data_IF_017824232615
#
_entry.id   IF_017824232615
#
_cell.length_a   1.000
_cell.length_b   1.000
_cell.length_c   1.000
_cell.angle_alpha   90.00
_cell.angle_beta   90.00
_cell.angle_gamma   90.00
#
_symmetry.space_group_name_H-M   'P 1'
#
loop_
_entity.id
_entity.type
_entity.pdbx_description
1 polymer ?
#
# COMPACT_ATOMS: atom_id res chain seq x y z
N UNK A 1 42.11 17.64 16.44
CA UNK A 1 41.88 18.51 15.33
C UNK A 1 42.61 19.73 15.61
N UNK A 2 43.63 20.38 15.66
CA UNK A 2 44.06 21.84 15.80
C UNK A 2 42.97 22.68 14.97
N UNK A 3 42.32 23.33 16.23
CA UNK A 3 41.40 24.55 16.12
C UNK A 3 42.29 25.92 15.77
N UNK A 4 42.60 26.25 14.46
CA UNK A 4 43.03 27.57 14.21
C UNK A 4 42.13 28.71 14.96
N UNK A 5 41.75 29.34 15.54
CA UNK A 5 41.39 30.38 15.89
C UNK A 5 41.60 31.60 15.36
N UNK A 6 39.99 31.93 14.05
CA UNK A 6 40.49 32.95 13.34
C UNK A 6 40.08 34.32 14.12
N UNK A 7 40.46 35.42 14.35
CA UNK A 7 40.57 36.27 14.84
C UNK A 7 39.70 37.21 13.49
N UNK A 8 38.79 37.62 14.18
CA UNK A 8 38.05 38.93 12.97
C UNK A 8 38.74 40.20 12.84
N UNK A 9 39.18 40.67 12.29
CA UNK A 9 40.05 41.79 11.82
C UNK A 9 39.21 43.18 11.78
N UNK A 10 38.11 42.42 11.31
CA UNK A 10 37.15 43.77 10.79
C UNK A 10 36.08 43.19 11.53
N UNK A 11 34.95 44.93 12.42
CA UNK A 11 34.08 44.50 12.84
C UNK A 11 33.31 44.25 12.16
N UNK A 12 32.22 43.06 12.54
CA UNK A 12 31.24 42.92 10.91
C UNK A 12 29.81 44.12 11.41
N UNK A 13 28.98 44.66 10.67
CA UNK A 13 28.53 46.18 10.56
C UNK A 13 27.10 45.55 10.87
N UNK A 14 26.95 45.06 11.62
CA UNK A 14 25.59 44.10 12.35
C UNK A 14 25.60 44.62 14.08
N UNK A 15 25.00 45.95 14.05
CA UNK A 15 24.53 46.31 15.41
C UNK A 15 25.22 46.89 16.22
N UNK A 16 24.38 47.98 17.01
CA UNK A 16 25.07 48.63 17.89
C UNK A 16 25.12 47.96 19.30
N UNK A 17 25.52 47.70 20.47
CA UNK A 17 25.96 47.44 21.64
C UNK A 17 25.20 48.37 22.60
N UNK A 18 23.82 47.82 23.43
CA UNK A 18 22.80 48.74 23.97
C UNK A 18 22.82 48.59 25.11
N UNK A 19 23.16 48.99 26.52
CA UNK A 19 23.23 48.78 27.51
C UNK A 19 22.00 49.81 28.21
N UNK A 20 21.13 48.84 29.63
CA UNK A 20 20.21 49.88 30.12
C UNK A 20 20.44 49.08 31.51
N UNK A 21 20.02 50.31 32.62
CA UNK A 21 20.19 49.99 34.24
C UNK A 21 19.20 49.98 34.68
N UNK A 22 17.97 50.42 33.70
CA UNK A 22 16.13 50.29 34.10
C UNK A 22 15.80 49.49 33.42
N UNK A 23 15.84 48.99 32.48
CA UNK A 23 14.97 47.73 31.27
C UNK A 23 13.94 48.84 30.35
N UNK A 24 14.13 50.29 30.59
CA UNK A 24 13.71 51.35 30.07
C UNK A 24 14.03 52.37 29.20
N UNK A 25 14.95 52.59 29.44
CA UNK A 25 16.30 53.42 28.54
C UNK A 25 17.37 53.11 28.33
N UNK A 26 17.93 52.87 27.25
CA UNK A 26 18.76 52.32 26.24
C UNK A 26 19.78 53.14 25.74
N UNK A 27 21.17 52.81 26.43
CA UNK A 27 22.17 53.94 25.82
C UNK A 27 22.91 52.90 24.52
N UNK A 28 23.23 53.48 23.83
CA UNK A 28 24.22 52.98 22.70
C UNK A 28 25.67 53.14 22.85
N UNK A 29 26.35 52.16 23.58
CA UNK A 29 27.81 51.93 23.72
C UNK A 29 28.77 51.79 22.27
N UNK A 30 29.06 52.58 21.75
CA UNK A 30 29.75 52.95 20.62
C UNK A 30 31.62 52.26 21.43
N UNK A 31 31.43 52.12 22.48
CA UNK A 31 32.99 51.92 22.68
C UNK A 31 33.51 50.80 23.01
N UNK A 32 32.38 49.73 22.96
CA UNK A 32 32.81 48.20 23.86
C UNK A 32 31.73 47.42 22.65
N UNK A 33 32.12 46.68 22.79
CA UNK A 33 31.90 45.14 21.71
C UNK A 33 31.55 43.96 22.26
N UNK A 34 30.34 43.30 22.49
CA UNK A 34 30.12 41.73 23.14
C UNK A 34 31.30 40.91 22.63
N UNK A 35 31.96 40.37 23.68
CA UNK A 35 32.82 39.07 23.37
C UNK A 35 31.70 38.53 23.44
N UNK A 36 31.75 36.93 22.28
CA UNK A 36 31.18 35.87 22.24
C UNK A 36 32.13 34.92 21.70
N UNK A 37 31.69 33.48 21.91
CA UNK A 37 32.36 32.38 21.17
C UNK A 37 31.66 31.84 20.54
N UNK A 38 31.72 31.48 19.25
CA UNK A 38 31.13 30.92 18.35
C UNK A 38 31.50 29.83 17.98
N UNK A 39 30.58 28.67 18.38
CA UNK A 39 31.04 27.78 18.34
C UNK A 39 30.27 26.90 16.75
N UNK A 40 30.68 26.38 15.82
CA UNK A 40 30.60 25.71 14.68
C UNK A 40 30.53 24.32 14.58
N UNK A 41 29.58 23.58 14.82
CA UNK A 41 29.86 21.53 14.57
C UNK A 41 30.90 21.89 12.74
N UNK A 42 31.89 21.16 12.73
CA UNK A 42 32.95 20.64 12.14
C UNK A 42 32.14 19.46 11.14
N UNK A 43 31.17 19.57 10.28
CA UNK A 43 31.05 17.73 10.01
C UNK A 43 31.97 17.51 9.09
N UNK A 44 32.54 16.19 9.19
CA UNK A 44 33.47 14.79 8.03
C UNK A 44 32.16 14.64 7.29
N UNK A 45 32.91 14.97 5.73
CA UNK A 45 31.73 14.59 4.63
C UNK A 45 32.68 13.42 4.87
N UNK A 46 31.67 12.42 5.28
CA UNK A 46 31.60 10.92 4.92
C UNK A 46 30.58 10.28 4.62
N UNK A 47 30.73 8.88 3.48
CA UNK A 47 29.71 7.74 2.99
C UNK A 47 29.59 6.96 4.43
N UNK A 48 28.31 6.73 4.91
CA UNK A 48 27.97 5.56 5.78
C UNK A 48 27.11 4.82 5.29
N UNK A 49 26.85 3.71 4.87
CA UNK A 49 26.04 2.59 5.19
C UNK A 49 25.38 2.51 6.05
N UNK A 50 23.97 2.55 6.34
CA UNK A 50 23.44 2.03 7.26
C UNK A 50 22.58 1.11 7.47
N UNK A 51 22.83 -0.13 7.26
CA UNK A 51 21.91 -1.26 7.41
C UNK A 51 20.88 -1.46 8.75
N UNK A 52 19.22 -1.40 8.06
CA UNK A 52 18.39 -1.59 9.18
C UNK A 52 17.79 -2.69 8.81
N UNK A 53 17.40 -3.82 9.67
CA UNK A 53 16.69 -5.13 9.91
C UNK A 53 15.05 -4.74 10.20
N UNK A 54 14.17 -5.31 9.92
CA UNK A 54 12.86 -5.10 10.47
C UNK A 54 12.51 -6.41 10.18
N UNK A 55 11.72 -6.87 11.30
CA UNK A 55 11.25 -8.54 11.48
C UNK A 55 9.63 -8.03 10.43
N UNK A 56 9.33 -8.97 9.68
CA UNK A 56 7.82 -9.15 8.96
C UNK A 56 6.76 -8.24 10.09
N UNK A 57 6.35 -7.46 9.71
CA UNK A 57 5.22 -6.49 11.01
C UNK A 57 3.79 -8.24 10.35
N UNK A 58 3.95 -9.04 11.27
CA UNK A 58 3.09 -10.11 11.51
C UNK A 58 1.67 -9.37 11.88
N UNK A 59 1.64 -8.34 12.78
CA UNK A 59 0.49 -8.19 13.62
C UNK A 59 -0.88 -7.50 12.63
N UNK A 60 -1.49 -7.83 12.77
CA UNK A 60 -3.16 -8.09 11.89
C UNK A 60 -3.93 -7.47 13.02
N UNK A 61 -5.11 -6.38 12.06
CA UNK A 61 -6.13 -5.86 12.88
C UNK A 61 -7.49 -6.58 11.91
N UNK A 62 -8.42 -6.67 12.63
CA UNK A 62 -9.70 -6.75 11.67
C UNK A 62 -10.33 -5.74 11.75
N UNK A 63 -10.81 -5.31 10.12
CA UNK A 63 -11.27 -4.40 9.38
C UNK A 63 -12.91 -4.34 9.79
N UNK A 64 -13.61 -3.15 9.44
CA UNK A 64 -14.84 -2.60 9.62
C UNK A 64 -16.21 -4.03 8.87
N UNK A 65 -15.04 -4.36 7.66
CA UNK A 65 -16.12 -5.39 6.88
C UNK A 65 -15.86 -6.81 7.43
N UNK A 66 -14.45 -7.29 8.67
CA UNK A 66 -14.32 -8.29 9.43
C UNK A 66 -12.89 -8.81 8.35
N UNK A 67 -12.27 -8.16 7.63
CA UNK A 67 -11.28 -8.91 7.11
C UNK A 67 -10.10 -8.51 7.95
N UNK A 68 -9.17 -9.72 7.74
CA UNK A 68 -7.55 -9.91 8.25
C UNK A 68 -7.06 -8.66 7.83
N UNK A 69 -6.23 -7.78 8.33
CA UNK A 69 -5.35 -7.02 7.31
C UNK A 69 -4.27 -6.22 8.15
N UNK A 70 -2.42 -6.45 7.41
CA UNK A 70 -2.02 -5.78 8.66
C UNK A 70 -2.13 -4.67 9.15
N UNK A 71 -1.71 -4.45 10.31
CA UNK A 71 -1.81 -3.02 11.14
C UNK A 71 -2.11 -1.96 10.49
N UNK A 72 -1.04 -1.74 9.41
CA UNK A 72 -0.71 -0.64 8.97
C UNK A 72 -1.31 -0.30 7.72
N UNK A 73 -2.01 -1.20 6.97
CA UNK A 73 -2.89 -1.21 5.88
C UNK A 73 -3.92 -0.18 5.69
N UNK A 74 -3.87 0.46 4.68
CA UNK A 74 -4.17 1.67 4.81
C UNK A 74 -5.74 1.40 3.85
N UNK A 75 -7.01 1.88 4.02
CA UNK A 75 -8.07 1.72 3.49
C UNK A 75 -7.83 2.83 1.98
N UNK A 76 -8.25 2.18 1.25
CA UNK A 76 -7.44 2.83 -0.21
C UNK A 76 -9.66 3.81 -0.58
N UNK A 77 -9.48 4.86 -1.32
CA UNK A 77 -10.61 5.23 -2.11
C UNK A 77 -11.68 4.39 -2.71
N UNK A 78 -12.50 4.26 -2.87
CA UNK A 78 -13.24 3.84 -3.52
C UNK A 78 -13.20 3.30 -4.90
N UNK A 79 -13.22 1.95 -5.75
CA UNK A 79 -12.68 1.85 -6.53
C UNK A 79 -11.32 2.00 -7.49
N UNK A 80 -10.53 1.44 -6.46
CA UNK A 80 -8.62 2.15 -6.41
C UNK A 80 -8.49 1.56 -7.87
N UNK A 81 -8.22 0.10 -8.38
CA UNK A 81 -8.27 -0.58 -9.07
C UNK A 81 -8.21 -0.05 -10.17
N UNK A 82 -7.11 0.52 -11.20
CA UNK A 82 -7.30 0.47 -12.44
C UNK A 82 -7.00 -0.21 -13.65
N UNK A 83 -7.71 -0.99 -14.31
CA UNK A 83 -7.56 -2.22 -15.40
C UNK A 83 -7.85 -1.77 -16.85
N UNK A 84 -6.53 -1.84 -17.59
CA UNK A 84 -7.03 -1.66 -18.81
C UNK A 84 -6.96 -2.38 -19.61
N UNK A 85 -7.77 -2.22 -20.64
CA UNK A 85 -7.57 -3.42 -22.09
C UNK A 85 -6.09 -3.72 -22.36
N UNK A 86 -6.35 -5.10 -22.17
CA UNK A 86 -5.20 -6.07 -22.91
C UNK A 86 -3.96 -5.52 -21.93
N UNK A 87 -3.82 -5.28 -21.14
CA UNK A 87 -2.71 -4.53 -20.49
C UNK A 87 -2.51 -5.37 -18.77
N UNK A 88 -1.10 -6.40 -18.54
CA UNK A 88 -1.27 -6.52 -17.57
C UNK A 88 -0.65 -6.20 -16.19
N UNK A 89 -0.65 -5.10 -16.56
CA UNK A 89 0.08 -3.78 -15.90
C UNK A 89 -1.15 -3.42 -15.33
N UNK A 90 -1.95 -3.36 -13.91
CA UNK A 90 -3.06 -3.13 -13.09
C UNK A 90 -2.59 -2.16 -12.25
N UNK A 91 -3.07 -1.08 -12.60
CA UNK A 91 -2.72 0.73 -11.66
C UNK A 91 -3.64 0.39 -10.50
N UNK A 92 -2.60 1.26 -9.43
CA UNK A 92 -3.20 1.06 -7.78
C UNK A 92 -3.52 2.78 -7.65
N UNK A 93 -4.59 3.09 -7.53
CA UNK A 93 -4.66 4.28 -6.48
C UNK A 93 -4.43 4.08 -5.02
N UNK A 94 -2.93 4.53 -4.78
CA UNK A 94 -2.97 4.36 -3.19
C UNK A 94 -1.94 5.81 -3.27
N UNK A 95 -2.82 6.27 -1.85
CA UNK A 95 -2.62 7.95 -2.12
C UNK A 95 -1.79 7.98 -0.80
N UNK A 96 -0.40 9.03 -1.04
CA UNK A 96 0.49 9.19 0.26
C UNK A 96 1.18 7.96 0.61
N UNK A 97 1.55 7.21 -0.37
CA UNK A 97 2.01 5.22 0.09
C UNK A 97 3.41 5.32 0.81
N UNK A 98 3.77 6.32 -0.04
CA UNK A 98 5.38 6.02 0.48
C UNK A 98 6.39 5.88 -0.09
N UNK A 99 5.83 4.86 -1.07
CA UNK A 99 6.93 3.27 -2.12
C UNK A 99 7.73 4.48 -2.68
N UNK A 100 9.03 4.31 -2.97
CA UNK A 100 9.87 4.69 -4.13
C UNK A 100 10.57 4.03 -4.88
N UNK A 101 10.35 2.78 -4.53
CA UNK A 101 11.51 2.00 -5.43
C UNK A 101 10.53 0.46 -5.89
N UNK A 102 10.68 0.40 -6.90
CA UNK A 102 10.53 -1.07 -7.82
C UNK A 102 10.73 -2.00 -6.96
N UNK A 103 11.59 -2.45 -6.22
CA UNK A 103 11.55 -3.60 -5.22
C UNK A 103 10.78 -3.34 -4.47
N UNK A 104 10.08 -2.13 -4.14
CA UNK A 104 8.81 -2.19 -2.79
C UNK A 104 7.87 -3.57 -3.41
N UNK A 105 7.65 -4.47 -1.78
CA UNK A 105 6.34 -5.39 -1.96
C UNK A 105 5.30 -4.40 -1.49
N UNK A 106 4.02 -5.37 -2.14
CA UNK A 106 2.83 -4.32 -1.39
C UNK A 106 1.76 -5.89 -1.26
N UNK A 107 0.88 -5.44 0.01
CA UNK A 107 -0.26 -6.25 0.56
C UNK A 107 -1.70 -5.70 -0.27
N UNK A 108 -2.09 -6.12 -0.86
CA UNK A 108 -3.57 -5.89 -1.36
C UNK A 108 -4.59 -6.59 -0.94
N UNK A 109 -5.27 -6.01 -0.51
CA UNK A 109 -7.03 -7.03 0.13
C UNK A 109 -8.21 -6.34 0.10
N UNK A 110 -9.26 -7.36 -0.45
CA UNK A 110 -10.46 -6.77 -0.14
C UNK A 110 -11.01 -6.22 -1.60
N UNK A 111 -9.99 -6.25 -2.77
CA UNK A 111 -10.67 -6.39 -3.91
C UNK A 111 -11.76 -7.07 -4.19
N UNK A 112 -12.92 -6.83 -4.88
CA UNK A 112 -14.26 -7.17 -4.80
C UNK A 112 -14.86 -7.15 -6.34
N UNK A 113 -15.00 -7.76 -7.28
CA UNK A 113 -16.47 -7.43 -8.13
C UNK A 113 -17.56 -6.81 -7.91
N UNK A 114 -18.16 -6.67 -6.70
CA UNK A 114 -19.18 -6.77 -6.20
C UNK A 114 -20.73 -7.51 -6.30
N UNK A 115 -20.16 -8.43 -7.30
CA UNK A 115 -21.12 -9.41 -7.70
C UNK A 115 -21.43 -10.41 -7.50
N UNK A 116 -22.80 -10.83 -7.24
CA UNK A 116 -23.04 -11.89 -6.27
C UNK A 116 -24.30 -12.67 -6.44
N UNK A 117 -24.22 -14.12 -6.01
CA UNK A 117 -25.59 -14.82 -6.24
C UNK A 117 -25.12 -15.84 -5.29
N UNK A 118 -26.59 -16.88 -5.75
CA UNK A 118 -26.31 -18.07 -4.46
C UNK A 118 -26.17 -19.23 -5.34
N UNK A 119 -26.16 -20.03 -4.84
CA UNK A 119 -26.47 -21.89 -5.47
C UNK A 119 -27.83 -22.21 -5.10
N UNK A 120 -27.76 -22.64 -6.25
CA UNK A 120 -29.49 -22.63 -7.09
C UNK A 120 -30.04 -24.08 -6.63
N UNK A 121 -30.04 -25.28 -6.90
CA UNK A 121 -30.71 -26.06 -6.69
C UNK A 121 -29.63 -27.08 -6.61
N UNK A 122 -28.72 -27.64 -6.43
CA UNK A 122 -27.93 -28.47 -5.92
C UNK A 122 -27.18 -28.08 -4.45
N UNK A 123 -26.60 -28.54 -3.40
CA UNK A 123 -25.23 -28.54 -2.91
C UNK A 123 -24.64 -29.14 -3.21
N UNK A 124 -23.01 -28.14 -2.94
CA UNK A 124 -21.99 -28.98 -3.65
C UNK A 124 -20.99 -29.64 -2.53
N UNK A 125 -20.70 -30.93 -3.10
CA UNK A 125 -19.77 -31.86 -2.46
C UNK A 125 -18.19 -31.48 -2.32
N UNK A 126 -17.40 -31.67 -2.05
CA UNK A 126 -15.52 -31.41 -2.31
C UNK A 126 -15.88 -32.16 -3.55
N UNK A 127 -16.88 -32.58 -4.20
CA UNK A 127 -15.95 -33.59 -5.43
C UNK A 127 -17.12 -33.34 -6.38
N UNK A 128 -17.85 -31.96 -6.38
CA UNK A 128 -18.24 -31.69 -6.98
C UNK A 128 -18.16 -30.88 -8.93
N UNK A 129 -18.40 -31.27 -9.83
CA UNK A 129 -17.69 -30.87 -11.12
C UNK A 129 -18.93 -30.08 -11.63
N UNK A 130 -19.80 -29.44 -11.10
CA UNK A 130 -20.51 -28.73 -11.88
C UNK A 130 -21.30 -27.75 -10.61
N UNK A 131 -21.70 -26.41 -10.81
CA UNK A 131 -22.54 -25.60 -10.13
C UNK A 131 -23.41 -25.23 -10.71
N UNK A 132 -24.73 -24.75 -10.06
CA UNK A 132 -26.28 -23.93 -10.95
C UNK A 132 -25.95 -22.75 -10.03
N UNK A 133 -25.91 -21.79 -10.74
CA UNK A 133 -26.18 -19.87 -9.81
C UNK A 133 -27.73 -19.63 -10.49
N UNK A 134 -28.43 -19.32 -8.79
CA UNK A 134 -29.69 -18.85 -8.67
C UNK A 134 -29.95 -17.56 -10.07
N UNK A 135 -28.94 -16.99 -10.45
CA UNK A 135 -28.94 -15.85 -11.43
C UNK A 135 -27.64 -15.95 -11.96
N UNK A 136 -27.05 -15.49 -13.12
CA UNK A 136 -26.49 -15.33 -14.06
C UNK A 136 -26.25 -13.82 -14.12
N UNK A 137 -26.87 -12.81 -13.62
CA UNK A 137 -27.02 -11.47 -14.02
C UNK A 137 -25.73 -10.73 -13.34
N UNK A 138 -25.16 -10.13 -14.34
CA UNK A 138 -23.83 -9.28 -14.55
C UNK A 138 -22.27 -10.11 -14.42
N UNK A 139 -22.90 -11.92 -14.65
CA UNK A 139 -22.00 -12.33 -14.39
C UNK A 139 -21.41 -12.65 -16.14
N UNK A 140 -20.10 -12.94 -16.58
CA UNK A 140 -19.73 -13.65 -18.04
C UNK A 140 -20.87 -14.45 -18.52
N UNK A 141 -21.33 -14.25 -19.75
CA UNK A 141 -21.96 -15.34 -20.40
C UNK A 141 -21.61 -16.58 -20.72
N UNK A 142 -20.09 -16.62 -20.94
CA UNK A 142 -19.67 -17.96 -21.52
C UNK A 142 -18.29 -17.82 -20.85
N UNK A 143 -17.12 -18.62 -21.25
CA UNK A 143 -15.72 -18.75 -21.21
C UNK A 143 -15.13 -19.30 -19.43
N UNK A 144 -14.18 -19.08 -19.05
CA UNK A 144 -13.64 -19.29 -18.11
C UNK A 144 -14.13 -18.54 -16.78
N UNK A 145 -14.81 -18.85 -15.58
CA UNK A 145 -14.97 -18.20 -14.17
C UNK A 145 -14.52 -18.14 -13.47
N UNK A 146 -14.17 -17.19 -12.63
CA UNK A 146 -13.85 -17.61 -10.96
C UNK A 146 -14.90 -17.47 -9.56
N UNK A 147 -15.17 -17.91 -9.01
CA UNK A 147 -16.43 -17.60 -8.20
C UNK A 147 -15.83 -18.29 -6.21
N UNK A 148 -16.03 -17.46 -5.69
CA UNK A 148 -16.06 -17.82 -4.08
C UNK A 148 -17.02 -18.14 -3.49
N UNK A 149 -17.26 -18.92 -2.84
CA UNK A 149 -18.07 -19.57 -1.92
C UNK A 149 -17.52 -19.73 -0.25
N UNK A 150 -17.75 -18.96 0.61
CA UNK A 150 -17.06 -18.48 2.08
C UNK A 150 -15.39 -18.22 1.88
N UNK A 151 -14.87 -19.25 1.99
CA UNK A 151 -13.25 -18.84 2.17
C UNK A 151 -13.02 -19.93 0.22
N UNK A 152 -13.59 -20.91 0.11
CA UNK A 152 -13.10 -21.08 -1.36
C UNK A 152 -13.79 -20.69 -3.01
N UNK A 153 -12.44 -21.14 -3.05
CA UNK A 153 -12.06 -20.34 -4.50
C UNK A 153 -12.17 -21.19 -5.24
N UNK A 154 -13.06 -20.87 -6.64
CA UNK A 154 -13.54 -22.28 -7.44
C UNK A 154 -13.03 -21.78 -9.22
N UNK A 155 -12.73 -22.37 -10.09
CA UNK A 155 -12.90 -22.28 -11.70
C UNK A 155 -13.55 -22.84 -12.12
N UNK A 156 -14.19 -22.58 -13.19
CA UNK A 156 -14.73 -23.36 -13.88
C UNK A 156 -15.24 -22.65 -15.39
N UNK A 157 -16.18 -22.86 -16.17
CA UNK A 157 -16.13 -22.65 -17.41
C UNK A 157 -17.76 -22.58 -17.27
N UNK A 158 -18.45 -21.14 -17.21
CA UNK A 158 -19.44 -20.73 -17.33
C UNK A 158 -20.37 -20.81 -18.90
N UNK A 159 -21.88 -21.28 -18.62
CA UNK A 159 -22.78 -21.01 -19.64
C UNK A 159 -24.40 -20.91 -19.27
N UNK A 160 -25.02 -19.72 -19.47
CA UNK A 160 -25.87 -19.52 -18.66
C UNK A 160 -26.11 -19.21 -17.16
N UNK A 161 -27.03 -20.13 -16.55
CA UNK A 161 -26.48 -20.34 -15.06
C UNK A 161 -25.63 -21.60 -14.39
N UNK A 162 -24.87 -22.09 -15.54
CA UNK A 162 -24.20 -23.45 -15.30
C UNK A 162 -22.53 -22.96 -15.45
N UNK A 163 -21.80 -23.28 -14.19
CA UNK A 163 -20.72 -23.49 -14.17
C UNK A 163 -19.98 -24.90 -14.15
N UNK A 164 -19.67 -25.50 -15.22
CA UNK A 164 -19.24 -26.68 -15.38
C UNK A 164 -17.71 -26.59 -15.15
N UNK A 165 -16.94 -28.30 -15.17
CA UNK A 165 -15.15 -28.44 -15.23
C UNK A 165 -14.91 -27.77 -14.05
N UNK A 166 -15.70 -27.67 -12.69
CA UNK A 166 -15.02 -27.18 -11.81
C UNK A 166 -13.48 -27.66 -11.01
N UNK A 167 -12.91 -26.69 -11.04
CA UNK A 167 -11.66 -26.83 -10.18
C UNK A 167 -11.92 -26.42 -8.70
N UNK A 168 -11.54 -27.05 -7.90
CA UNK A 168 -11.65 -26.77 -6.29
C UNK A 168 -10.94 -26.90 -5.69
N UNK A 169 -11.36 -25.60 -4.39
CA UNK A 169 -9.84 -25.56 -3.59
C UNK A 169 -8.93 -24.58 -4.26
N UNK A 170 -9.14 -23.71 -5.26
CA UNK A 170 -7.40 -22.81 -5.89
C UNK A 170 -7.13 -21.64 -4.83
N UNK A 171 -5.76 -21.09 -4.96
CA UNK A 171 -5.34 -19.58 -4.57
C UNK A 171 -5.22 -20.47 -3.07
N UNK A 172 -5.20 -20.91 -2.87
CA UNK A 172 -4.75 -21.43 -1.42
C UNK A 172 -5.70 -21.58 -0.15
N UNK A 173 -6.81 -22.09 -1.26
CA UNK A 173 -7.77 -22.39 -0.43
C UNK A 173 -8.28 -24.37 -0.54
N UNK A 174 -9.10 -24.05 0.49
CA UNK A 174 -9.85 -25.85 0.68
C UNK A 174 -11.11 -26.22 -0.17
N UNK A 175 -10.87 -27.15 -0.84
CA UNK A 175 -12.61 -27.62 -1.65
C UNK A 175 -13.76 -27.97 0.04
N UNK A 176 -14.85 -27.35 0.10
CA UNK A 176 -16.01 -27.62 0.97
C UNK A 176 -16.56 -27.78 0.33
N UNK A 177 -17.82 -28.54 1.31
CA UNK A 177 -19.37 -28.74 0.91
C UNK A 177 -20.11 -26.94 1.21
N UNK A 178 -20.69 -26.79 0.52
CA UNK A 178 -21.93 -26.02 0.36
C UNK A 178 -22.99 -26.08 0.23
N UNK A 179 -24.04 -25.61 1.28
CA UNK A 179 -25.24 -25.64 1.03
C UNK A 179 -25.98 -24.96 -0.21
N UNK A 180 -27.32 -25.24 -0.64
CA UNK A 180 -28.25 -24.54 -1.50
C UNK A 180 -28.46 -23.15 -0.47
N UNK A 181 -28.45 -22.19 -1.41
CA UNK A 181 -28.37 -20.82 -1.05
C UNK A 181 -27.08 -20.49 -0.19
N UNK A 182 -26.27 -20.70 -0.24
CA UNK A 182 -24.86 -20.38 0.30
C UNK A 182 -24.63 -19.31 -1.06
N UNK A 183 -24.00 -18.12 -0.52
CA UNK A 183 -23.81 -16.64 -1.23
C UNK A 183 -22.39 -17.13 -2.16
N UNK A 184 -22.48 -16.69 -3.35
CA UNK A 184 -21.41 -17.29 -4.69
C UNK A 184 -21.17 -15.50 -5.06
N UNK A 185 -20.04 -15.41 -4.69
CA UNK A 185 -18.64 -13.94 -5.35
C UNK A 185 -18.13 -14.28 -6.35
N UNK A 186 -18.37 -13.18 -7.62
CA UNK A 186 -17.79 -13.41 -9.25
C UNK A 186 -16.39 -12.82 -8.41
N UNK A 187 -15.41 -13.96 -8.27
CA UNK A 187 -14.19 -13.62 -7.61
C UNK A 187 -13.28 -13.63 -9.15
N UNK A 188 -13.28 -12.38 -9.84
CA UNK A 188 -12.87 -11.97 -10.82
C UNK A 188 -13.50 -10.75 -11.67
N UNK A 189 -12.59 -9.67 -12.15
CA UNK A 189 -12.91 -8.20 -12.89
C UNK A 189 -12.37 -8.35 -14.15
N UNK A 190 -12.87 -8.17 -15.18
CA UNK A 190 -12.73 -7.85 -16.79
C UNK A 190 -11.61 -9.57 -17.28
N UNK A 191 -11.97 -10.65 -16.61
CA UNK A 191 -11.53 -11.71 -17.09
C UNK A 191 -10.43 -12.11 -15.68
N UNK A 192 -9.71 -10.98 -15.23
CA UNK A 192 -8.44 -11.33 -14.08
C UNK A 192 -8.82 -11.89 -12.97
N UNK A 193 -8.63 -12.54 -12.33
CA UNK A 193 -8.69 -13.34 -10.96
C UNK A 193 -8.75 -12.07 -10.10
N UNK A 194 -9.37 -12.63 -8.95
CA UNK A 194 -8.98 -11.63 -7.43
C UNK A 194 -7.81 -12.07 -7.13
N UNK A 195 -7.45 -13.66 -7.02
CA UNK A 195 -6.49 -14.13 -6.77
C UNK A 195 -5.40 -13.52 -6.91
N UNK A 196 -4.99 -13.08 -8.35
CA UNK A 196 -4.03 -12.29 -8.92
C UNK A 196 -3.38 -10.69 -8.51
N UNK A 197 -4.89 -10.44 -7.72
CA UNK A 197 -4.71 -8.95 -7.06
C UNK A 197 -4.78 -8.61 -5.89
N UNK A 198 -5.73 -9.71 -4.97
CA UNK A 198 -5.68 -10.08 -3.50
C UNK A 198 -4.33 -10.60 -3.21
N UNK A 199 -3.27 -10.03 -3.23
CA UNK A 199 -2.06 -10.97 -2.74
C UNK A 199 -0.78 -10.02 -2.25
N UNK A 200 0.25 -10.92 -1.92
CA UNK A 200 1.88 -10.05 -1.52
C UNK A 200 2.68 -10.12 -3.35
N UNK A 201 2.26 -8.65 -3.72
CA UNK A 201 3.40 -8.06 -4.95
C UNK A 201 4.25 -8.17 -4.66
N UNK A 202 5.22 -9.02 -4.97
CA UNK A 202 6.62 -8.52 -5.21
C UNK A 202 7.68 -7.87 -5.86
N UNK A 203 7.14 -6.62 -5.43
CA UNK A 203 8.02 -5.18 -6.41
C UNK A 203 6.45 -4.62 -7.15
N UNK A 204 6.94 -3.30 -7.76
CA UNK A 204 5.68 -2.65 -8.19
C UNK A 204 6.92 -1.96 -9.41
N UNK A 205 5.88 -0.87 -10.16
CA UNK A 205 6.03 -0.35 -11.31
C UNK A 205 5.40 1.27 -11.82
N UNK A 206 5.88 2.07 -12.46
CA UNK A 206 5.21 3.21 -12.76
C UNK A 206 4.96 3.85 -11.14
N UNK A 207 5.78 4.16 -10.49
CA UNK A 207 5.68 5.04 -9.47
C UNK A 207 5.53 6.16 -9.06
N UNK A 208 4.11 6.69 -8.42
CA UNK A 208 3.93 8.07 -8.61
C UNK A 208 3.47 8.53 -7.39
N UNK A 209 3.13 9.36 -6.92
CA UNK A 209 2.96 10.04 -5.37
C UNK A 209 1.57 9.25 -4.91
N UNK A 210 0.78 8.70 -5.77
CA UNK A 210 -0.46 8.67 -5.33
C UNK A 210 -1.02 7.06 -6.55
N UNK A 211 0.18 6.75 -6.74
CA UNK A 211 -0.40 5.29 -7.54
C UNK A 211 0.93 4.48 -8.13
N UNK A 212 0.77 3.47 -8.01
CA UNK A 212 1.73 2.61 -8.65
C UNK A 212 1.06 1.25 -9.95
N UNK A 213 2.04 0.40 -10.09
CA UNK A 213 1.08 -1.03 -11.25
C UNK A 213 1.74 -2.05 -10.65
N UNK A 214 0.82 -2.86 -10.58
CA UNK A 214 0.74 -4.72 -9.98
C UNK A 214 1.27 -5.12 -11.38
N UNK A 215 1.87 -6.39 -11.45
CA UNK A 215 1.57 -6.93 -12.93
C UNK A 215 0.56 -8.26 -12.56
N UNK A 216 -0.20 -8.68 -13.39
CA UNK A 216 -0.77 -10.04 -13.08
C UNK A 216 -0.07 -10.64 -14.56
N UNK A 217 -0.95 -11.89 -14.29
CA UNK A 217 -0.79 -13.33 -15.80
C UNK A 217 -1.49 -12.87 -16.43
N UNK A 218 -2.88 -12.78 -16.29
CA UNK A 218 -4.10 -12.73 -17.08
C UNK A 218 -4.23 -11.90 -17.87
N UNK A 219 -4.35 -11.87 -19.08
CA UNK A 219 -4.55 -10.29 -19.82
C UNK A 219 -6.01 -9.80 -19.69
N UNK A 220 -6.33 -8.82 -19.02
CA UNK A 220 -7.08 -8.35 -18.87
C UNK A 220 -8.61 -8.06 -20.43
N UNK A 221 -9.69 -8.17 -20.50
CA UNK A 221 -10.59 -7.82 -20.95
C UNK A 221 -11.72 -7.25 -20.87
N UNK A 222 -11.59 -5.51 -21.01
CA UNK A 222 -12.68 -4.43 -20.39
C UNK A 222 -13.56 -4.74 -21.61
N UNK A 223 -15.01 -4.62 -20.86
CA UNK A 223 -16.08 -4.51 -21.57
C UNK A 223 -16.48 -3.22 -22.00
N UNK A 224 -16.47 -2.92 -23.83
CA UNK A 224 -16.67 -1.58 -23.97
C UNK A 224 -15.32 -0.94 -24.46
N UNK A 225 -16.04 0.66 -25.24
CA UNK A 225 -14.20 0.76 -25.98
C UNK A 225 -13.79 1.73 -25.37
N UNK A 226 -13.75 2.14 -23.65
CA UNK A 226 -12.87 3.04 -22.92
C UNK A 226 -11.79 1.83 -22.44
N UNK A 227 -10.84 2.34 -22.66
CA UNK A 227 -9.30 1.47 -22.19
C UNK A 227 -9.35 1.10 -20.99
N UNK A 228 -9.86 1.87 -20.48
CA UNK A 228 -9.80 2.03 -18.58
C UNK A 228 -11.22 1.57 -17.51
N UNK A 229 -10.84 1.09 -16.96
CA UNK A 229 -12.02 0.33 -16.17
C UNK A 229 -11.46 0.71 -14.46
N UNK A 230 -12.50 1.55 -13.95
CA UNK A 230 -12.11 1.97 -12.26
C UNK A 230 -13.17 0.51 -11.04
N UNK A 231 -12.36 -0.11 -10.98
CA UNK A 231 -12.69 -1.48 -10.16
C UNK A 231 -12.31 -1.39 -8.81
N UNK A 232 -12.71 -2.36 -8.38
CA UNK A 232 -12.44 -3.19 -6.64
C UNK A 232 -13.31 -2.72 -5.72
N UNK A 233 -14.43 -2.08 -5.35
CA UNK A 233 -15.33 -1.54 -4.43
C UNK A 233 -14.66 -0.68 -3.33
N UNK A 234 -15.55 -1.11 -2.44
CA UNK A 234 -14.68 0.30 -1.00
C UNK A 234 -14.01 -0.17 0.14
N UNK A 235 -13.95 -1.37 0.03
CA UNK A 235 -12.89 -2.07 1.23
C UNK A 235 -11.43 -2.81 0.84
N UNK A 236 -10.78 -1.61 -0.20
CA UNK A 236 -9.54 -2.08 -0.54
C UNK A 236 -8.72 -1.63 0.55
N UNK A 237 -7.84 -2.50 0.65
CA UNK A 237 -6.73 -2.11 1.52
C UNK A 237 -5.22 -2.47 1.12
N UNK A 238 -4.41 -1.46 1.00
CA UNK A 238 -3.01 -1.81 0.71
C UNK A 238 -1.94 -1.49 1.64
N UNK A 239 -1.04 -1.99 1.94
CA UNK A 239 0.35 -1.97 2.87
C UNK A 239 1.32 -2.53 2.27
N UNK A 240 2.60 -1.59 2.69
CA UNK A 240 3.19 -2.38 2.53
C UNK A 240 4.22 -3.16 3.02
N UNK A 241 4.70 -4.58 2.52
CA UNK A 241 5.32 -5.45 3.17
C UNK A 241 6.29 -5.24 4.56
N UNK A 242 6.98 -4.43 4.36
CA UNK A 242 8.28 -3.78 5.31
C UNK A 242 7.89 -1.89 5.44
N UNK A 243 7.47 -1.80 6.70
CA UNK A 243 7.76 -0.69 6.96
C UNK A 243 8.67 -0.31 8.08
N UNK A 244 9.67 0.93 8.02
CA UNK A 244 10.46 1.10 8.57
C UNK A 244 9.69 2.68 9.35
N UNK A 245 9.48 2.75 10.15
CA UNK A 245 9.17 4.07 11.16
C UNK A 245 10.49 4.06 11.76
N UNK A 246 11.08 5.32 11.39
CA UNK A 246 12.20 6.41 12.23
C UNK A 246 10.94 7.13 13.11
N UNK A 247 10.92 6.88 14.15
CA UNK A 247 9.91 7.86 15.40
C UNK A 247 10.97 9.00 15.74
N UNK A 248 10.11 9.92 15.71
CA UNK A 248 10.95 11.28 15.54
C UNK A 248 11.55 11.47 16.94
N UNK A 249 10.94 10.66 18.42
CA UNK A 249 11.34 10.39 19.67
C UNK A 249 12.88 9.98 19.40
N UNK A 250 12.54 8.89 18.35
CA UNK A 250 14.35 8.40 18.37
C UNK A 250 15.47 9.22 17.84
N UNK A 251 14.57 10.09 16.92
CA UNK A 251 15.74 10.98 16.34
C UNK A 251 16.53 12.33 17.39
N UNK A 252 15.40 12.22 18.27
CA UNK A 252 15.70 13.86 19.34
C UNK A 252 16.67 12.80 20.56
N UNK A 253 16.54 12.04 20.41
CA UNK A 253 17.71 10.85 21.24
C UNK A 253 18.72 10.41 20.90
N UNK A 254 19.27 10.59 19.30
CA UNK A 254 20.63 10.44 18.84
C UNK A 254 21.19 11.23 19.11
N UNK A 255 21.91 12.15 20.54
CA UNK A 255 22.58 12.48 20.56
C UNK A 255 23.94 12.10 19.89
N UNK A 256 24.61 12.59 18.98
CA UNK A 256 25.42 12.64 17.88
C UNK A 256 26.77 12.73 19.06
N UNK A 257 27.03 12.00 19.97
CA UNK A 257 28.21 12.11 21.02
C UNK A 257 29.18 12.12 19.80
N UNK A 258 29.99 13.61 20.00
CA UNK A 258 30.78 13.55 18.84
C UNK A 258 32.22 12.67 18.97
N UNK A 259 32.03 11.55 19.49
CA UNK A 259 33.34 10.82 19.04
C UNK A 259 33.22 10.03 18.02
N UNK A 260 33.13 10.44 17.24
CA UNK A 260 33.93 9.48 15.64
C UNK A 260 35.01 9.91 15.38
#
# INVERSE_FOLDING_TARGET
VSGSSRVISSQPHLGSLFKSQNNRTWDAVQSQDMKFTLRKAAFTTGSATISLSNDNISEQRTTEEGASVPVYAQRLLANPIVITNSSTNVQVRHRDHGMYSTSNNVVITGVSSGISTTVATNALTTTSTSLTLASATNFPSSGTVHVKIANEIISGTISGTTISSLTRGIGDSDAAAHAVGATIELYQINSVPLTEINKTHTGINNINIDSYTVTVSTTPVVSGTSGDDEVGGNAVYASENYRFELMKTALSTLELDGTL
#
